data_IF_332111563452
#
_entry.id   IF_332111563452
#
_cell.length_a   1.000
_cell.length_b   1.000
_cell.length_c   1.000
_cell.angle_alpha   90.00
_cell.angle_beta   90.00
_cell.angle_gamma   90.00
#
_symmetry.space_group_name_H-M   'P 1'
#
loop_
_entity.id
_entity.type
_entity.pdbx_description
1 polymer ?
#
# COMPACT_ATOMS: atom_id res chain seq x y z
N UNK A 1 -5.77 10.25 -20.39
CA UNK A 1 -5.74 8.56 -19.88
C UNK A 1 -7.01 7.80 -20.29
N UNK A 2 -6.64 6.31 -20.66
CA UNK A 2 -7.17 5.21 -20.69
C UNK A 2 -7.93 4.95 -19.59
N UNK A 3 -9.29 4.08 -19.21
CA UNK A 3 -9.80 3.79 -18.45
C UNK A 3 -10.46 4.57 -17.15
N UNK A 4 -11.54 5.30 -17.39
CA UNK A 4 -12.48 5.90 -16.32
C UNK A 4 -13.64 5.56 -16.82
N UNK A 5 -14.10 4.04 -17.10
CA UNK A 5 -14.81 3.52 -17.14
C UNK A 5 -15.37 2.48 -16.35
N UNK A 6 -16.42 2.68 -14.83
CA UNK A 6 -16.06 1.47 -14.37
C UNK A 6 -16.08 1.48 -12.61
N UNK A 7 -15.56 2.10 -12.13
CA UNK A 7 -15.24 2.20 -10.38
C UNK A 7 -17.23 3.09 -10.02
N UNK A 8 -18.05 2.14 -9.64
CA UNK A 8 -19.00 2.27 -9.16
C UNK A 8 -18.70 2.17 -7.77
N UNK A 9 -17.52 2.56 -6.68
CA UNK A 9 -17.63 3.02 -5.36
C UNK A 9 -17.20 4.20 -4.65
N UNK A 10 -18.16 4.53 -4.07
CA UNK A 10 -17.64 5.93 -3.71
C UNK A 10 -16.65 6.17 -3.08
N UNK A 11 -15.39 5.57 -2.82
CA UNK A 11 -14.24 5.71 -1.96
C UNK A 11 -13.05 7.11 -2.25
N UNK A 12 -12.98 7.54 -1.27
CA UNK A 12 -11.73 8.87 -1.84
C UNK A 12 -10.49 8.33 -2.32
N UNK A 13 -10.25 9.26 -3.86
CA UNK A 13 -9.21 9.02 -4.39
C UNK A 13 -8.13 8.69 -3.40
N UNK A 14 -7.53 9.31 -2.39
CA UNK A 14 -6.47 9.12 -1.95
C UNK A 14 -6.15 7.43 -1.44
N UNK A 15 -7.44 6.65 -1.92
CA UNK A 15 -7.12 5.21 -1.58
C UNK A 15 -6.41 4.46 -2.44
N UNK A 16 -6.96 4.77 -3.87
CA UNK A 16 -5.94 4.83 -4.90
C UNK A 16 -5.25 5.01 -5.88
N UNK A 17 -4.66 6.15 -5.10
CA UNK A 17 -4.05 7.27 -6.02
C UNK A 17 -2.63 8.18 -5.08
N UNK A 18 -1.36 7.98 -5.50
CA UNK A 18 -0.41 9.15 -4.89
C UNK A 18 0.14 9.65 -5.82
N UNK A 19 1.05 11.08 -5.74
CA UNK A 19 1.70 11.55 -6.44
C UNK A 19 2.78 12.24 -6.04
N UNK A 20 4.16 11.85 -6.54
CA UNK A 20 5.31 12.52 -5.61
C UNK A 20 5.68 13.56 -6.78
N UNK A 21 6.54 14.34 -6.55
CA UNK A 21 7.62 15.26 -7.47
C UNK A 21 8.70 15.17 -6.99
N UNK A 22 9.88 14.68 -7.86
CA UNK A 22 11.20 15.09 -7.54
C UNK A 22 12.19 15.49 -8.46
N UNK A 23 12.42 16.58 -8.84
CA UNK A 23 13.18 17.49 -9.55
C UNK A 23 12.53 17.28 -10.75
N UNK A 24 12.58 17.41 -11.63
CA UNK A 24 12.30 17.10 -13.35
C UNK A 24 11.36 16.01 -13.25
N UNK A 25 10.99 15.16 -12.08
CA UNK A 25 10.31 14.09 -12.26
C UNK A 25 8.71 14.02 -12.04
N UNK A 26 8.07 13.20 -12.42
CA UNK A 26 6.64 13.41 -11.34
C UNK A 26 6.44 11.74 -11.72
N UNK A 27 6.20 11.63 -10.39
CA UNK A 27 5.86 9.84 -10.77
C UNK A 27 4.32 9.89 -9.94
N UNK A 28 3.43 9.12 -10.47
CA UNK A 28 2.25 8.62 -10.37
C UNK A 28 1.94 7.54 -9.89
N UNK A 29 1.03 6.98 -8.70
CA UNK A 29 0.67 5.22 -8.40
C UNK A 29 -0.60 5.15 -8.64
N UNK A 30 -1.12 4.38 -9.08
CA UNK A 30 -2.45 3.65 -9.21
C UNK A 30 -3.00 2.28 -8.62
N UNK A 31 -3.60 2.23 -7.17
CA UNK A 31 -4.08 1.12 -6.73
C UNK A 31 -5.28 0.39 -7.03
N UNK A 32 -4.92 -0.65 -7.70
CA UNK A 32 -5.83 -1.52 -8.15
C UNK A 32 -6.76 -2.88 -7.18
N UNK A 33 -7.72 -3.14 -6.68
CA UNK A 33 -8.08 -3.76 -5.41
C UNK A 33 -9.14 -4.91 -6.40
N UNK A 34 -8.91 -6.18 -6.21
CA UNK A 34 -9.43 -6.77 -6.44
C UNK A 34 -10.28 -7.78 -6.04
N UNK A 35 -11.58 -7.35 -5.55
CA UNK A 35 -12.96 -7.98 -4.89
C UNK A 35 -12.94 -9.50 -5.52
N UNK A 36 -13.26 -10.17 -4.44
CA UNK A 36 -13.75 -11.65 -4.46
C UNK A 36 -14.60 -11.60 -5.01
N UNK A 37 -15.81 -10.80 -5.20
CA UNK A 37 -16.98 -10.78 -4.81
C UNK A 37 -17.67 -11.43 -3.72
N UNK A 38 -16.90 -12.05 -3.02
CA UNK A 38 -17.88 -12.66 -1.49
C UNK A 38 -18.28 -12.16 -0.43
N UNK A 39 -19.03 -11.40 -0.31
CA UNK A 39 -19.39 -10.91 0.80
C UNK A 39 -19.45 -11.57 2.49
N UNK A 40 -18.57 -11.18 2.96
CA UNK A 40 -18.05 -12.01 4.21
C UNK A 40 -19.88 -11.81 5.17
N UNK A 41 -19.80 -13.23 5.35
CA UNK A 41 -21.29 -12.99 6.37
C UNK A 41 -20.91 -13.12 7.86
N UNK A 42 -19.62 -13.08 8.32
CA UNK A 42 -19.20 -12.60 9.35
C UNK A 42 -18.04 -11.49 9.56
N UNK A 43 -17.20 -10.73 10.33
CA UNK A 43 -16.15 -9.93 9.96
C UNK A 43 -15.16 -11.06 10.36
N UNK A 44 -15.36 -12.33 10.71
CA UNK A 44 -13.99 -13.62 11.21
C UNK A 44 -13.81 -13.65 9.40
N UNK A 45 -15.03 -13.99 8.86
CA UNK A 45 -14.55 -14.31 7.18
C UNK A 45 -14.24 -13.48 6.11
N UNK A 46 -13.84 -12.41 6.61
CA UNK A 46 -13.26 -11.10 5.74
C UNK A 46 -12.03 -11.49 5.36
N UNK A 47 -11.81 -11.89 4.19
CA UNK A 47 -10.64 -11.47 3.39
C UNK A 47 -10.34 -10.03 2.77
N UNK A 48 -8.96 -9.61 2.83
CA UNK A 48 -8.63 -8.64 2.29
C UNK A 48 -8.61 -8.82 0.51
N UNK A 49 -8.85 -7.39 -0.09
CA UNK A 49 -8.80 -7.77 -1.07
C UNK A 49 -7.31 -7.69 -1.23
N UNK A 50 -6.71 -8.54 -2.82
CA UNK A 50 -5.37 -8.26 -3.31
C UNK A 50 -5.24 -6.87 -3.88
N UNK A 51 -4.16 -6.53 -3.90
CA UNK A 51 -3.91 -4.99 -4.56
C UNK A 51 -2.51 -5.78 -5.80
N UNK A 52 -3.13 -4.44 -6.72
CA UNK A 52 -1.89 -4.32 -7.46
C UNK A 52 -1.36 -2.75 -7.63
N UNK A 53 -0.01 -2.82 -7.42
CA UNK A 53 -0.10 -0.89 -7.95
C UNK A 53 0.83 -0.85 -8.60
N UNK A 54 0.73 -0.09 -9.67
CA UNK A 54 1.02 0.09 -11.19
C UNK A 54 1.48 2.28 -11.08
N UNK A 55 2.92 1.99 -11.16
CA UNK A 55 3.72 3.19 -11.02
C UNK A 55 4.18 3.81 -12.33
N UNK A 56 3.60 5.05 -12.79
CA UNK A 56 3.63 5.51 -14.10
C UNK A 56 4.75 6.88 -13.50
N UNK A 57 5.84 7.33 -14.67
CA UNK A 57 6.92 7.96 -14.56
C UNK A 57 6.73 9.23 -15.77
N UNK A 58 6.59 10.42 -15.40
CA UNK A 58 6.99 11.21 -16.78
C UNK A 58 7.67 12.76 -16.39
N UNK A 59 8.79 12.78 -17.55
CA UNK A 59 9.42 13.74 -17.43
C UNK A 59 8.53 15.24 -17.55
N UNK A 60 8.84 16.43 -16.45
CA UNK A 60 8.23 17.60 -16.97
C UNK A 60 8.31 18.03 -18.51
N UNK A 61 9.15 17.63 -19.55
CA UNK A 61 9.44 18.15 -20.93
C UNK A 61 8.80 16.93 -21.66
N UNK A 62 8.38 15.83 -21.06
CA UNK A 62 7.45 14.69 -21.54
C UNK A 62 6.09 15.39 -21.74
N UNK A 63 5.85 14.96 -23.38
CA UNK A 63 4.21 14.95 -23.12
C UNK A 63 3.10 13.36 -23.11
N UNK A 64 4.47 12.37 -22.71
CA UNK A 64 3.16 10.83 -22.20
C UNK A 64 3.90 10.90 -20.81
N UNK A 65 3.30 9.55 -20.52
CA UNK A 65 3.55 9.15 -19.19
C UNK A 65 4.09 7.86 -20.03
N UNK A 66 5.18 7.04 -18.95
CA UNK A 66 5.65 6.10 -19.07
C UNK A 66 5.22 4.87 -17.69
N UNK A 67 5.39 3.70 -17.92
CA UNK A 67 5.13 2.37 -17.22
C UNK A 67 6.24 2.53 -16.34
N UNK A 68 6.24 2.32 -15.17
CA UNK A 68 7.80 2.04 -14.70
C UNK A 68 7.78 0.76 -14.42
N UNK A 69 6.82 0.81 -13.27
CA UNK A 69 6.54 -0.99 -12.71
C UNK A 69 4.81 -1.17 -11.80
N UNK A 70 4.88 -2.57 -11.98
CA UNK A 70 4.02 -2.86 -11.65
C UNK A 70 3.84 -4.23 -10.78
N UNK A 71 3.46 -3.79 -9.39
CA UNK A 71 3.73 -5.18 -8.43
C UNK A 71 2.37 -5.27 -7.93
N UNK A 72 2.23 -6.78 -7.91
CA UNK A 72 0.93 -7.32 -7.76
C UNK A 72 1.00 -7.79 -6.44
N UNK A 73 0.51 -8.06 -5.47
CA UNK A 73 0.26 -8.67 -3.96
C UNK A 73 1.52 -10.22 -3.77
N UNK A 74 1.20 -10.97 -4.69
CA UNK A 74 1.19 -12.20 -4.90
C UNK A 74 3.18 -12.14 -5.10
N UNK A 75 3.52 -11.03 -5.80
CA UNK A 75 4.73 -11.13 -6.36
C UNK A 75 5.69 -10.88 -5.37
N UNK A 76 5.10 -9.95 -4.29
CA UNK A 76 6.56 -9.15 -3.18
C UNK A 76 6.90 -10.38 -2.53
N UNK A 77 8.19 -10.07 -2.20
CA UNK A 77 8.90 -11.44 -1.55
C UNK A 77 9.67 -9.78 0.35
N UNK A 78 10.30 -11.10 1.14
CA UNK A 78 10.94 -10.16 1.89
C UNK A 78 12.06 -9.87 1.25
N UNK A 79 12.48 -8.40 1.48
CA UNK A 79 13.97 -8.38 1.11
C UNK A 79 15.18 -9.46 2.07
N UNK A 80 16.08 -9.87 1.43
CA UNK A 80 17.44 -10.01 2.06
C UNK A 80 18.16 -8.86 2.61
N UNK A 81 18.48 -9.13 3.97
CA UNK A 81 18.95 -8.58 5.09
C UNK A 81 20.26 -6.96 4.03
N UNK A 82 19.82 -5.89 4.53
CA UNK A 82 18.83 -5.74 6.17
C UNK A 82 17.51 -5.61 5.38
N UNK A 83 16.36 -6.08 6.46
CA UNK A 83 15.44 -5.93 6.78
C UNK A 83 15.23 -4.70 7.42
N UNK A 84 14.42 -3.22 7.34
CA UNK A 84 14.57 -2.55 8.31
C UNK A 84 13.17 -2.67 9.08
N UNK A 85 12.94 -3.20 10.01
CA UNK A 85 12.05 -3.74 11.01
C UNK A 85 11.81 -4.87 11.83
N UNK A 86 10.96 -4.98 12.65
CA UNK A 86 10.85 -6.41 13.18
C UNK A 86 9.77 -7.30 11.94
N UNK A 87 10.17 -8.24 11.79
CA UNK A 87 9.14 -9.24 11.24
C UNK A 87 8.20 -9.77 12.19
N UNK A 88 8.57 -9.83 13.57
CA UNK A 88 7.69 -10.17 14.37
C UNK A 88 6.76 -9.24 14.93
N UNK A 89 6.66 -8.25 14.10
CA UNK A 89 5.47 -7.22 14.19
C UNK A 89 4.31 -7.60 13.12
N UNK A 90 4.68 -8.73 12.59
CA UNK A 90 3.61 -8.92 11.30
C UNK A 90 3.06 -10.05 11.95
N UNK A 91 1.94 -9.87 12.89
CA UNK A 91 1.77 -10.50 13.68
C UNK A 91 0.37 -11.63 13.44
N UNK A 92 0.10 -11.85 12.28
CA UNK A 92 -0.98 -12.55 11.54
C UNK A 92 -0.81 -12.70 10.44
N UNK A 93 0.08 -12.39 9.72
CA UNK A 93 0.23 -12.01 8.02
C UNK A 93 1.33 -12.89 7.60
N UNK A 94 1.82 -14.39 8.27
CA UNK A 94 2.61 -15.12 7.77
C UNK A 94 1.91 -16.56 7.30
N UNK A 95 1.92 -16.32 5.99
CA UNK A 95 1.34 -17.85 5.15
C UNK A 95 2.70 -18.65 5.03
N UNK A 96 2.40 -19.62 5.61
CA UNK A 96 4.06 -21.04 5.42
C UNK A 96 5.24 -20.72 6.32
N UNK A 97 5.45 -20.07 7.22
CA UNK A 97 5.84 -19.37 8.06
C UNK A 97 6.76 -18.17 7.32
N UNK A 98 6.46 -17.94 5.93
CA UNK A 98 6.97 -16.24 5.61
C UNK A 98 5.98 -15.35 5.60
N UNK A 99 6.83 -13.89 6.13
CA UNK A 99 5.88 -12.92 6.05
C UNK A 99 4.88 -12.85 4.51
N UNK A 100 3.81 -12.74 4.16
CA UNK A 100 2.83 -12.43 3.42
C UNK A 100 2.03 -10.89 3.37
N UNK A 101 2.10 -10.28 2.61
CA UNK A 101 0.93 -8.61 2.61
C UNK A 101 -0.13 -9.22 1.93
N UNK A 102 -0.79 -10.69 1.07
CA UNK A 102 -2.01 -10.77 0.49
C UNK A 102 -3.13 -11.10 1.84
N UNK A 103 -2.86 -10.96 3.25
CA UNK A 103 -3.56 -10.86 4.09
C UNK A 103 -3.64 -9.65 5.01
N UNK A 104 -3.19 -8.44 4.05
CA UNK A 104 -2.91 -7.39 4.82
C UNK A 104 -3.86 -6.23 4.25
N UNK A 105 -5.13 -5.39 5.04
CA UNK A 105 -6.10 -4.78 4.22
C UNK A 105 -4.86 -3.39 3.82
N UNK A 106 -4.74 -3.20 3.04
CA UNK A 106 -3.93 -1.80 2.12
C UNK A 106 -4.93 -1.09 2.20
N UNK A 107 -4.76 0.43 3.16
CA UNK A 107 -5.33 1.27 2.57
C UNK A 107 -4.26 2.17 1.68
N UNK A 108 -4.12 3.51 2.21
CA UNK A 108 -3.35 4.61 1.71
C UNK A 108 -2.00 4.31 0.62
N UNK A 109 -1.48 4.65 -0.40
CA UNK A 109 -0.03 4.78 -0.63
C UNK A 109 0.26 6.32 -0.47
N UNK A 110 1.54 6.05 -0.22
CA UNK A 110 2.59 7.04 -0.22
C UNK A 110 3.81 6.82 -0.90
N UNK A 111 4.19 7.76 -2.14
CA UNK A 111 5.22 7.70 -2.91
C UNK A 111 6.30 8.01 -2.47
N UNK A 112 7.55 7.26 -2.44
CA UNK A 112 8.87 7.98 -2.14
C UNK A 112 9.26 8.81 -2.84
N UNK A 113 9.40 10.32 -2.84
CA UNK A 113 9.90 11.22 -3.84
C UNK A 113 11.47 10.28 -4.39
N UNK A 114 12.48 9.73 -3.21
CA UNK A 114 13.87 9.58 -3.97
C UNK A 114 14.18 8.41 -4.39
N UNK A 115 13.22 7.54 -4.11
CA UNK A 115 13.40 6.03 -4.66
C UNK A 115 12.51 5.13 -4.92
N UNK A 116 12.22 4.07 -5.38
CA UNK A 116 11.39 2.81 -5.85
C UNK A 116 10.10 2.54 -4.99
N UNK A 117 10.52 3.31 -3.92
CA UNK A 117 9.25 2.63 -2.58
C UNK A 117 7.75 2.97 -2.47
N UNK A 118 7.12 2.40 -2.52
CA UNK A 118 5.79 3.15 -2.11
C UNK A 118 5.79 2.49 -0.95
N UNK A 119 5.22 3.26 0.30
CA UNK A 119 4.83 2.90 1.69
C UNK A 119 3.11 3.18 1.64
N UNK A 120 2.82 2.02 2.30
CA UNK A 120 1.46 1.41 2.45
C UNK A 120 0.97 1.71 3.81
N UNK A 121 -0.17 2.09 4.07
CA UNK A 121 -0.62 1.91 5.39
C UNK A 121 -1.25 0.58 5.64
N UNK A 122 -1.90 0.24 6.52
CA UNK A 122 -2.64 -1.11 6.95
C UNK A 122 -3.12 -1.27 8.30
N UNK A 123 -4.12 -1.53 8.31
CA UNK A 123 -5.14 -1.78 9.58
C UNK A 123 -5.82 -3.06 9.79
N UNK A 124 -5.53 -4.32 10.28
CA UNK A 124 -6.10 -5.86 10.05
C UNK A 124 -7.56 -5.92 10.43
N UNK A 125 -8.15 -4.67 11.21
CA UNK A 125 -9.70 -5.08 11.84
C UNK A 125 -10.01 -3.11 11.89
N UNK A 126 -10.85 -2.50 11.27
CA UNK A 126 -11.23 -1.43 11.83
C UNK A 126 -11.25 -0.28 12.31
N UNK A 127 -11.30 -1.28 13.84
CA UNK A 127 -11.75 -0.85 14.82
C UNK A 127 -9.94 -0.86 15.63
N UNK A 128 -9.36 -1.76 15.42
CA UNK A 128 -8.26 -1.51 15.88
C UNK A 128 -6.91 -0.69 16.12
N UNK A 129 -6.54 -1.00 17.07
CA UNK A 129 -5.75 0.47 17.73
C UNK A 129 -4.57 0.68 17.22
N UNK A 130 -4.29 -0.36 16.58
CA UNK A 130 -3.06 -1.12 15.99
C UNK A 130 -2.85 -0.79 14.76
N UNK A 131 -1.76 0.06 13.84
CA UNK A 131 -1.77 -0.02 12.58
C UNK A 131 -0.66 -0.59 12.48
N UNK A 132 -0.10 -0.81 10.75
CA UNK A 132 1.45 -0.33 9.78
C UNK A 132 1.54 0.20 8.82
N UNK A 133 2.55 0.80 8.83
CA UNK A 133 3.79 1.23 7.50
C UNK A 133 4.21 -0.22 7.09
N UNK A 134 3.85 -0.30 5.58
CA UNK A 134 4.60 -1.21 4.94
C UNK A 134 5.58 -0.22 4.11
N UNK A 135 6.52 -0.73 3.66
CA UNK A 135 7.99 -0.25 2.35
C UNK A 135 7.85 -1.08 1.30
N UNK A 136 7.27 -0.72 0.36
CA UNK A 136 7.59 -1.95 -1.04
C UNK A 136 8.31 -1.16 -2.08
N UNK A 137 9.61 -1.89 -2.09
CA UNK A 137 10.50 -1.29 -3.04
C UNK A 137 9.99 -2.19 -4.90
N UNK A 138 9.45 -1.09 -5.31
CA UNK A 138 8.64 -1.40 -6.56
C UNK A 138 9.07 -1.73 -7.46
N UNK A 139 10.87 -1.24 -7.64
CA UNK A 139 11.80 -2.57 -8.39
C UNK A 139 11.58 -3.72 -8.27
N UNK A 140 12.30 -3.52 -7.46
CA UNK A 140 12.93 -5.28 -7.09
C UNK A 140 11.41 -6.23 -6.31
N UNK A 141 10.42 -5.22 -6.19
CA UNK A 141 9.37 -6.12 -5.73
C UNK A 141 9.86 -6.98 -4.08
N UNK A 142 10.28 -6.15 -3.47
CA UNK A 142 10.37 -6.64 -1.78
C UNK A 142 10.15 -5.79 -0.97
N UNK A 143 9.65 -6.05 -0.07
CA UNK A 143 9.29 -5.37 1.47
C UNK A 143 10.43 -5.15 1.75
N UNK A 144 10.74 -3.73 1.93
CA UNK A 144 12.35 -3.55 2.62
C UNK A 144 11.56 -2.94 4.78
N UNK A 145 11.02 -2.61 4.36
CA UNK A 145 10.35 -2.20 6.23
C UNK A 145 9.10 -2.59 6.81
N UNK A 146 8.97 -2.82 7.74
CA UNK A 146 7.34 -2.38 8.46
C UNK A 146 7.52 -1.71 9.74
N UNK A 147 7.12 -0.70 9.83
CA UNK A 147 6.76 -0.04 11.21
C UNK A 147 5.62 -0.24 11.54
N UNK A 148 5.01 -0.26 13.01
CA UNK A 148 4.02 -0.49 13.81
C UNK A 148 3.63 0.95 14.16
N UNK A 149 2.39 1.16 14.23
CA UNK A 149 2.31 2.45 14.81
C UNK A 149 0.75 2.81 15.32
N UNK A 150 0.45 3.43 16.07
CA UNK A 150 -1.07 3.99 17.40
C UNK A 150 -2.06 4.08 16.07
N UNK A 151 -3.18 3.34 15.77
CA UNK A 151 -4.07 4.07 15.16
C UNK A 151 -5.37 4.47 16.14
N UNK A 152 -5.29 4.35 17.24
CA UNK A 152 -5.80 4.75 18.03
C UNK A 152 -7.31 5.70 18.14
N UNK A 153 -8.38 5.06 18.14
CA UNK A 153 -9.48 7.03 17.61
C UNK A 153 -9.66 6.75 16.37
N UNK A 154 -8.51 6.19 15.17
CA UNK A 154 -9.15 6.60 13.92
C UNK A 154 -10.10 5.03 13.44
N UNK A 155 -11.04 5.43 12.87
CA UNK A 155 -11.80 4.76 11.90
C UNK A 155 -11.31 4.43 10.49
N UNK A 156 -10.99 3.34 10.08
CA UNK A 156 -10.49 3.04 9.03
C UNK A 156 -9.15 3.88 9.08
N UNK A 157 -8.80 4.37 7.21
CA UNK A 157 -7.43 4.79 6.80
C UNK A 157 -7.79 6.45 7.13
N UNK A 158 -7.47 6.95 8.14
CA UNK A 158 -8.30 9.10 8.04
C UNK A 158 -6.86 9.26 7.95
N UNK A 159 -5.98 10.27 7.30
CA UNK A 159 -4.98 10.88 7.65
C UNK A 159 -4.82 11.98 8.66
N UNK A 160 -6.03 12.09 9.56
CA UNK A 160 -5.58 13.40 10.39
C UNK A 160 -4.38 12.49 11.54
N UNK A 161 -3.29 12.92 11.12
CA UNK A 161 -2.14 13.17 11.83
C UNK A 161 -1.97 13.98 12.93
N UNK A 162 -1.79 13.56 13.87
CA UNK A 162 -1.24 14.47 14.96
C UNK A 162 -0.23 14.18 15.91
N UNK A 163 0.84 14.94 15.49
CA UNK A 163 2.03 14.84 16.01
C UNK A 163 2.32 14.56 17.19
N UNK A 164 3.12 13.24 17.72
CA UNK A 164 2.70 13.00 19.17
C UNK A 164 4.13 13.77 19.21
N UNK A 165 4.37 14.87 20.29
CA UNK A 165 5.48 14.88 21.20
C UNK A 165 6.12 13.50 21.44
N UNK A 166 7.29 13.59 21.58
CA UNK A 166 8.59 12.33 22.29
C UNK A 166 8.36 13.21 24.01
#
# INVERSE_FOLDING_TARGET
MPGNEGIQDSCEPAFFRDVSGCEDWIKFVEMDYRDDGITPTNAKDYTPDEWTAVIWNRMLDWNHWEMAHTVDTADITVADEPFHGSLDLLPELCENGKPSLKRMPIGISTLCEHNSVVYLMSKLRYEDREGWVVAVDTESKKLEAVAKFSAAGLPGFVTSYYPSSF
#
